data_IF_094157256556
#
_entry.id   IF_094157256556
#
_cell.length_a   1.000
_cell.length_b   1.000
_cell.length_c   1.000
_cell.angle_alpha   90.00
_cell.angle_beta   90.00
_cell.angle_gamma   90.00
#
_symmetry.space_group_name_H-M   'P 1'
#
loop_
_entity.id
_entity.type
_entity.pdbx_description
1 polymer ?
#
# COMPACT_ATOMS: atom_id res chain seq x y z
N UNK A 1 -13.36 6.72 -14.96
CA UNK A 1 -14.44 7.97 -14.79
C UNK A 1 -14.72 7.00 -13.59
N UNK A 2 -15.11 8.24 -12.31
CA UNK A 2 -15.20 7.77 -10.75
C UNK A 2 -16.85 7.62 -10.66
N UNK A 3 -17.21 6.66 -9.96
CA UNK A 3 -18.28 6.29 -9.78
C UNK A 3 -18.89 7.49 -8.90
N UNK A 4 -19.97 8.21 -8.71
CA UNK A 4 -20.18 9.50 -8.28
C UNK A 4 -20.12 9.35 -6.49
N UNK A 5 -20.79 7.70 -6.25
CA UNK A 5 -21.17 7.64 -5.38
C UNK A 5 -19.84 7.16 -4.20
N UNK A 6 -18.66 7.40 -5.08
CA UNK A 6 -17.08 6.97 -4.10
C UNK A 6 -16.70 8.30 -4.33
N UNK A 7 -16.84 9.54 -4.87
CA UNK A 7 -16.26 10.56 -4.76
C UNK A 7 -16.82 11.26 -3.56
N UNK A 8 -18.42 11.47 -3.42
CA UNK A 8 -19.06 11.38 -2.27
C UNK A 8 -18.64 10.75 -1.31
N UNK A 9 -18.46 9.49 -1.17
CA UNK A 9 -17.60 8.68 0.17
C UNK A 9 -16.70 9.23 0.55
N UNK A 10 -15.59 9.53 -0.72
CA UNK A 10 -14.34 10.18 -0.18
C UNK A 10 -13.99 11.60 0.32
N UNK A 11 -14.86 12.76 0.14
CA UNK A 11 -15.28 13.67 0.28
C UNK A 11 -15.89 13.80 1.78
N UNK A 12 -16.64 12.98 2.20
CA UNK A 12 -17.41 12.49 3.83
C UNK A 12 -16.32 11.56 4.57
N UNK A 13 -14.79 10.88 3.91
CA UNK A 13 -13.85 10.55 4.86
C UNK A 13 -13.20 12.10 5.15
N UNK A 14 -13.16 12.75 4.30
CA UNK A 14 -11.86 13.77 4.44
C UNK A 14 -12.54 14.84 5.47
N UNK A 15 -13.99 14.80 5.29
CA UNK A 15 -14.41 15.93 6.79
C UNK A 15 -14.43 15.11 7.92
N UNK A 16 -13.99 14.24 8.62
CA UNK A 16 -13.94 13.56 9.90
C UNK A 16 -13.09 14.17 10.98
N UNK A 17 -13.42 14.17 11.84
CA UNK A 17 -12.40 14.00 13.25
C UNK A 17 -11.36 13.11 13.36
N UNK A 18 -10.26 13.33 13.53
CA UNK A 18 -8.85 12.35 13.45
C UNK A 18 -9.53 11.01 13.68
N UNK A 19 -10.53 11.26 14.99
CA UNK A 19 -10.61 10.09 15.98
C UNK A 19 -11.46 8.73 15.22
N UNK A 20 -12.79 9.57 14.87
CA UNK A 20 -13.19 9.04 13.59
C UNK A 20 -12.62 8.08 12.63
N UNK A 21 -11.94 9.00 12.20
CA UNK A 21 -10.45 8.07 10.47
C UNK A 21 -9.77 7.04 11.19
N UNK A 22 -9.78 7.22 12.51
CA UNK A 22 -9.12 5.51 12.92
C UNK A 22 -10.22 4.24 13.04
N UNK A 23 -11.36 4.72 13.57
CA UNK A 23 -12.32 3.86 13.59
C UNK A 23 -12.89 3.30 12.08
N UNK A 24 -12.68 4.36 10.90
CA UNK A 24 -13.74 3.83 9.74
C UNK A 24 -12.04 3.11 9.31
N UNK A 25 -11.32 3.97 8.92
CA UNK A 25 -9.64 2.88 8.86
C UNK A 25 -9.95 1.19 8.73
N UNK A 26 -9.93 1.23 10.33
CA UNK A 26 -9.71 -0.20 11.26
C UNK A 26 -11.26 -1.03 9.95
N UNK A 27 -12.56 -0.18 10.02
CA UNK A 27 -13.46 -0.96 9.47
C UNK A 27 -13.14 -1.29 8.13
N UNK A 28 -13.05 -0.54 7.45
CA UNK A 28 -12.31 -0.33 5.87
C UNK A 28 -11.38 -1.75 6.20
N UNK A 29 -10.62 -1.74 6.59
CA UNK A 29 -9.33 -2.95 6.60
C UNK A 29 -10.29 -4.04 6.58
N UNK A 30 -10.72 -4.18 7.72
CA UNK A 30 -11.51 -5.75 8.09
C UNK A 30 -12.40 -6.02 6.64
N UNK A 31 -12.78 -5.19 5.79
CA UNK A 31 -13.87 -5.47 4.90
C UNK A 31 -13.05 -5.72 4.14
N UNK A 32 -12.20 -4.67 3.60
CA UNK A 32 -10.73 -5.37 2.37
C UNK A 32 -10.48 -6.79 2.36
N UNK A 33 -9.93 -7.01 3.91
CA UNK A 33 -9.64 -8.58 4.46
C UNK A 33 -10.45 -9.55 4.04
N UNK A 34 -11.85 -9.20 4.19
CA UNK A 34 -12.79 -10.37 4.44
C UNK A 34 -13.17 -10.31 2.81
N UNK A 35 -13.06 -9.67 1.81
CA UNK A 35 -13.52 -9.76 0.15
C UNK A 35 -12.27 -10.06 -0.22
N UNK A 36 -11.29 -9.55 0.13
CA UNK A 36 -10.03 -10.11 -0.71
C UNK A 36 -8.72 -10.52 0.59
N UNK A 37 -8.87 -11.58 1.09
CA UNK A 37 -7.60 -12.16 2.12
C UNK A 37 -6.59 -11.89 1.58
N UNK A 38 -6.20 -11.84 0.57
CA UNK A 38 -4.57 -11.29 -0.31
C UNK A 38 -4.64 -10.47 -0.60
N UNK A 39 -5.59 -9.43 -0.22
CA UNK A 39 -5.04 -7.51 -1.03
C UNK A 39 -3.59 -7.21 -0.22
N UNK A 40 -3.12 -8.19 0.59
CA UNK A 40 -1.91 -7.05 1.25
C UNK A 40 -0.75 -7.70 1.17
N UNK A 41 -0.77 -9.48 0.38
CA UNK A 41 -0.07 -10.10 -0.61
C UNK A 41 0.83 -9.39 -1.77
N UNK A 42 1.59 -9.65 -2.05
CA UNK A 42 2.45 -8.89 -3.11
C UNK A 42 2.42 -10.11 -4.20
N UNK A 43 1.76 -9.41 -5.24
CA UNK A 43 1.90 -10.82 -6.40
C UNK A 43 2.76 -11.54 -6.39
N UNK A 44 3.21 -12.90 -7.20
CA UNK A 44 4.14 -13.78 -7.65
C UNK A 44 5.40 -12.86 -8.49
N UNK A 45 5.27 -12.28 -9.18
CA UNK A 45 6.27 -11.26 -9.89
C UNK A 45 6.80 -10.35 -9.01
N UNK A 46 5.51 -9.47 -7.98
CA UNK A 46 6.40 -8.56 -7.23
C UNK A 46 6.73 -9.41 -6.07
N UNK A 47 6.76 -10.38 -5.54
CA UNK A 47 7.63 -11.32 -4.71
C UNK A 47 9.14 -11.92 -5.68
N UNK A 48 9.08 -11.92 -6.56
CA UNK A 48 10.41 -12.21 -7.55
C UNK A 48 11.31 -10.94 -7.59
N UNK A 49 10.93 -10.00 -7.76
CA UNK A 49 11.39 -8.91 -7.58
C UNK A 49 12.12 -8.56 -6.43
N UNK A 50 11.13 -8.68 -5.11
CA UNK A 50 11.39 -8.39 -3.82
C UNK A 50 12.46 -9.46 -3.37
N UNK A 51 12.67 -10.65 -3.49
CA UNK A 51 13.39 -11.67 -3.80
C UNK A 51 14.83 -11.64 -3.91
N UNK A 52 14.75 -10.85 -5.41
CA UNK A 52 16.00 -10.74 -6.44
C UNK A 52 17.12 -9.51 -6.06
N UNK A 53 15.89 -8.29 -5.57
CA UNK A 53 16.69 -7.20 -4.91
C UNK A 53 17.23 -7.64 -2.91
N UNK A 54 16.92 -8.22 -2.37
CA UNK A 54 17.05 -8.62 -1.30
C UNK A 54 18.69 -9.41 -1.63
N UNK A 55 18.76 -10.16 -2.74
CA UNK A 55 19.81 -10.89 -2.89
C UNK A 55 20.95 -9.78 -3.30
N UNK A 56 20.45 -9.36 -4.17
CA UNK A 56 21.42 -8.30 -5.10
C UNK A 56 22.34 -7.06 -3.71
N UNK A 57 21.03 -6.72 -3.08
CA UNK A 57 21.76 -6.30 -1.56
C UNK A 57 22.28 -7.13 -0.90
N UNK A 58 22.41 -8.49 -0.59
CA UNK A 58 23.03 -9.42 0.41
C UNK A 58 24.68 -9.74 -0.52
N UNK A 59 24.46 -9.43 -1.84
CA UNK A 59 25.36 -9.27 -2.40
C UNK A 59 26.51 -8.27 -2.75
N UNK A 60 25.84 -7.07 -2.33
CA UNK A 60 26.74 -5.62 -3.00
C UNK A 60 26.39 -5.33 -4.22
N UNK A 61 25.53 -6.12 -5.02
CA UNK A 61 25.11 -5.58 -6.07
C UNK A 61 23.93 -4.39 -5.92
N UNK A 62 24.10 -3.47 -5.33
CA UNK A 62 23.11 -2.00 -5.01
C UNK A 62 23.74 -0.62 -4.96
N UNK A 63 23.37 -0.11 -5.74
CA UNK A 63 24.14 1.72 -5.47
C UNK A 63 23.43 2.40 -4.72
N UNK A 64 24.12 3.12 -3.81
CA UNK A 64 23.48 4.12 -2.79
C UNK A 64 23.13 5.02 -3.50
N UNK A 65 22.15 5.58 -2.55
CA UNK A 65 22.14 7.22 -2.72
C UNK A 65 23.40 8.24 -2.97
N UNK A 66 24.01 8.23 -2.11
CA UNK A 66 25.36 9.03 -2.59
C UNK A 66 25.92 8.67 -3.48
N UNK A 67 26.08 7.23 -4.05
CA UNK A 67 27.18 6.90 -5.01
C UNK A 67 25.59 7.43 -6.26
N UNK A 68 24.96 7.24 -6.41
CA UNK A 68 23.70 7.76 -7.52
C UNK A 68 23.83 9.32 -8.09
N UNK A 69 23.86 9.93 -6.78
CA UNK A 69 24.06 11.30 -7.08
C UNK A 69 25.89 12.32 -7.53
N UNK A 70 26.99 11.39 -6.98
CA UNK A 70 27.89 11.91 -7.38
C UNK A 70 27.96 11.83 -8.75
#
# INVERSE_FOLDING_TARGET
MLKAKTLQTAELLDVLPDEDILLVNALIKKLVIAWDPDFTKVTARERELLEKSDSEMKNGDFVSEEDFWS
#
